data_IF_422617061421
#
_entry.id   IF_422617061421
#
_cell.length_a   1.000
_cell.length_b   1.000
_cell.length_c   1.000
_cell.angle_alpha   90.00
_cell.angle_beta   90.00
_cell.angle_gamma   90.00
#
_symmetry.space_group_name_H-M   'P 1'
#
loop_
_entity.id
_entity.type
_entity.pdbx_description
1 polymer ?
#
# COMPACT_ATOMS: atom_id res chain seq x y z
N UNK A 1 -17.15 7.30 10.32
CA UNK A 1 -16.05 8.27 9.07
C UNK A 1 -15.67 6.85 8.06
N UNK A 2 -15.15 7.55 7.30
CA UNK A 2 -14.51 6.78 5.66
C UNK A 2 -13.22 7.67 5.40
N UNK A 3 -11.94 7.17 5.67
CA UNK A 3 -11.01 8.01 5.10
C UNK A 3 -10.36 7.62 3.69
N UNK A 4 -10.47 8.53 2.61
CA UNK A 4 -10.00 8.82 1.62
C UNK A 4 -8.24 9.19 1.54
N UNK A 5 -7.69 8.24 0.98
CA UNK A 5 -6.02 8.66 0.55
C UNK A 5 -5.98 9.23 -0.69
N UNK A 6 -4.71 9.87 -0.98
CA UNK A 6 -4.94 10.82 -2.27
C UNK A 6 -2.61 10.84 -2.17
N UNK A 7 -1.99 9.88 -2.99
CA UNK A 7 -1.02 10.42 -3.06
C UNK A 7 -0.41 11.53 -4.13
N UNK A 8 0.43 12.44 -3.66
CA UNK A 8 0.72 13.90 -4.78
C UNK A 8 1.93 13.28 -5.35
N UNK A 9 2.68 12.04 -5.30
CA UNK A 9 3.64 11.48 -6.16
C UNK A 9 3.86 9.72 -6.42
N UNK A 10 4.20 9.42 -7.77
CA UNK A 10 4.08 8.53 -7.97
C UNK A 10 5.06 7.02 -6.65
N UNK A 11 5.95 7.37 -5.83
CA UNK A 11 6.76 6.82 -5.34
C UNK A 11 5.59 6.00 -3.85
N UNK A 12 4.86 7.37 -3.18
CA UNK A 12 3.99 7.32 -2.42
C UNK A 12 3.03 6.20 -3.00
N UNK A 13 1.90 6.70 -4.32
CA UNK A 13 1.25 5.78 -5.20
C UNK A 13 1.65 4.26 -5.19
N UNK A 14 2.73 3.91 -5.43
CA UNK A 14 3.33 2.93 -5.24
C UNK A 14 3.66 1.98 -4.02
N UNK A 15 3.89 2.48 -3.19
CA UNK A 15 3.68 2.36 -2.00
C UNK A 15 1.77 1.73 -1.16
N UNK A 16 1.18 2.64 -1.88
CA UNK A 16 -0.31 2.38 -1.26
C UNK A 16 -0.75 1.07 -1.62
N UNK A 17 -0.05 0.87 -3.34
CA UNK A 17 -0.82 -0.39 -3.80
C UNK A 17 0.10 -1.60 -3.46
N UNK A 18 1.47 -1.25 -2.86
CA UNK A 18 1.82 -2.85 -2.33
C UNK A 18 1.20 -3.27 -1.45
N UNK A 19 1.10 -2.27 -0.42
CA UNK A 19 0.28 -2.23 1.01
C UNK A 19 -1.32 -3.09 0.85
N UNK A 20 -1.81 -2.43 -0.38
CA UNK A 20 -3.45 -3.16 -0.54
C UNK A 20 -2.80 -4.42 -0.85
N UNK A 21 -1.95 -4.86 -1.69
CA UNK A 21 -1.13 -5.97 -2.15
C UNK A 21 -1.17 -7.10 -0.83
N UNK A 22 -0.35 -6.46 -0.48
CA UNK A 22 0.58 -7.24 0.95
C UNK A 22 -0.85 -7.17 2.00
N UNK A 23 -1.81 -6.47 2.49
CA UNK A 23 -2.48 -7.08 3.20
C UNK A 23 -3.58 -8.04 2.17
N UNK A 24 -4.06 -8.07 1.61
CA UNK A 24 -4.80 -8.44 0.55
C UNK A 24 -4.05 -10.21 0.78
N UNK A 25 -2.83 -10.52 0.21
CA UNK A 25 -2.25 -11.94 0.18
C UNK A 25 -2.43 -12.24 1.10
N UNK A 26 -1.68 -11.53 2.67
CA UNK A 26 -1.96 -12.15 4.31
C UNK A 26 -2.95 -12.71 3.99
N UNK A 27 -4.35 -11.63 3.55
CA UNK A 27 -5.31 -12.22 4.65
C UNK A 27 -5.70 -13.65 3.37
N UNK A 28 -5.53 -13.74 2.28
CA UNK A 28 -5.98 -14.80 1.19
C UNK A 28 -5.23 -16.04 2.10
N UNK A 29 -4.06 -16.06 2.63
CA UNK A 29 -3.30 -17.19 2.59
C UNK A 29 -3.64 -17.58 4.11
N UNK A 30 -4.20 -16.97 5.04
CA UNK A 30 -4.93 -17.59 6.16
C UNK A 30 -6.33 -18.58 5.77
N UNK A 31 -7.11 -18.45 4.62
CA UNK A 31 -8.27 -18.78 4.29
C UNK A 31 -8.20 -20.47 4.26
N UNK A 32 -8.87 -21.67 3.85
CA UNK A 32 -8.55 -22.48 3.56
C UNK A 32 -8.99 -23.40 1.95
N UNK A 33 -10.25 -22.25 1.59
CA UNK A 33 -10.31 -22.65 0.26
C UNK A 33 -9.92 -22.67 -0.79
N UNK A 34 -9.73 -23.22 -1.67
CA UNK A 34 -8.94 -23.82 -2.70
C UNK A 34 -9.06 -22.12 -3.42
N UNK A 35 -10.38 -21.35 -3.91
CA UNK A 35 -10.37 -20.06 -4.76
C UNK A 35 -9.37 -18.66 -3.80
N UNK A 36 -9.08 -18.87 -2.32
CA UNK A 36 -8.83 -17.67 -2.29
C UNK A 36 -7.00 -18.01 -1.94
N UNK A 37 -6.36 -19.45 -2.33
CA UNK A 37 -5.15 -19.44 -2.69
C UNK A 37 -4.83 -19.25 -4.33
N UNK A 38 -5.82 -19.15 -5.12
CA UNK A 38 -5.57 -18.95 -6.33
C UNK A 38 -5.36 -17.57 -6.63
N UNK A 39 -6.51 -16.95 -5.76
CA UNK A 39 -6.13 -15.51 -5.57
C UNK A 39 -5.22 -14.70 -4.83
N UNK A 40 -4.48 -15.61 -3.57
CA UNK A 40 -3.09 -15.54 -3.37
C UNK A 40 -2.06 -15.38 -4.17
N UNK A 41 -1.54 -16.24 -4.51
CA UNK A 41 -0.52 -16.37 -5.94
C UNK A 41 -1.09 -15.11 -6.87
N UNK A 42 -2.47 -14.90 -7.68
CA UNK A 42 -2.54 -13.78 -8.29
C UNK A 42 -1.84 -12.80 -7.92
N UNK A 43 -2.16 -12.76 -6.50
CA UNK A 43 -1.96 -11.59 -5.80
C UNK A 43 -0.30 -11.68 -5.93
N UNK A 44 0.48 -12.57 -5.59
CA UNK A 44 2.18 -12.42 -5.32
C UNK A 44 2.24 -12.15 -6.71
N UNK A 45 1.74 -12.56 -7.81
CA UNK A 45 2.27 -11.80 -9.24
C UNK A 45 2.40 -10.92 -9.23
N UNK A 46 0.92 -10.27 -8.91
CA UNK A 46 0.61 -8.48 -9.11
C UNK A 46 1.80 -7.60 -8.04
N UNK A 47 2.03 -8.30 -7.19
CA UNK A 47 3.18 -7.62 -6.27
C UNK A 47 4.57 -7.41 -7.20
N UNK A 48 4.90 -9.04 -7.33
CA UNK A 48 6.08 -9.43 -8.57
C UNK A 48 6.08 -8.06 -9.88
N UNK A 49 4.99 -8.24 -10.34
CA UNK A 49 4.80 -6.95 -11.53
C UNK A 49 5.12 -5.71 -11.27
N UNK A 50 4.92 -5.18 -9.69
CA UNK A 50 5.24 -3.87 -9.15
C UNK A 50 6.41 -3.49 -8.77
N UNK A 51 7.35 -4.95 -8.16
CA UNK A 51 8.55 -4.56 -7.72
C UNK A 51 9.56 -4.83 -9.19
N UNK A 52 8.99 -5.11 -10.06
CA UNK A 52 10.21 -5.43 -11.21
C UNK A 52 9.97 -4.10 -12.02
N UNK A 53 9.52 -2.99 -12.13
CA UNK A 53 9.35 -2.23 -12.84
C UNK A 53 10.07 -0.91 -12.47
N UNK A 54 10.73 -0.81 -11.02
CA UNK A 54 11.60 0.22 -10.73
C UNK A 54 12.42 -0.64 -9.75
N UNK A 55 13.68 -0.02 -9.52
CA UNK A 55 14.85 -0.08 -7.97
C UNK A 55 14.12 -0.11 -7.03
N UNK A 56 12.75 -0.87 -6.74
CA UNK A 56 11.83 -0.21 -5.69
C UNK A 56 12.70 -0.52 -4.27
N UNK A 57 13.37 -1.81 -4.21
CA UNK A 57 13.95 -2.12 -3.24
C UNK A 57 15.34 -0.99 -2.67
N UNK A 58 16.05 -0.64 -3.72
CA UNK A 58 17.23 0.18 -2.92
C UNK A 58 16.10 1.69 -2.79
N UNK A 59 15.06 1.75 -3.53
CA UNK A 59 14.02 3.20 -2.91
C UNK A 59 13.48 3.21 -1.68
N UNK A 60 13.49 2.17 -1.60
CA UNK A 60 12.69 1.81 -0.17
C UNK A 60 14.07 1.82 1.18
N UNK A 61 14.99 1.25 0.82
CA UNK A 61 16.13 1.34 1.33
C UNK A 61 16.72 2.91 1.71
N UNK A 62 16.83 3.42 0.60
CA UNK A 62 16.98 4.79 0.58
C UNK A 62 15.82 5.70 1.47
N UNK A 63 14.48 5.58 1.54
CA UNK A 63 13.99 6.16 2.32
C UNK A 63 14.11 6.03 3.86
N UNK A 64 13.88 4.56 4.13
CA UNK A 64 14.28 4.11 5.37
C UNK A 64 15.46 4.94 5.81
N UNK A 65 16.37 4.91 5.60
CA UNK A 65 17.72 5.86 6.04
C UNK A 65 17.82 7.21 5.73
N UNK A 66 17.06 7.35 5.05
CA UNK A 66 16.92 9.05 5.26
C UNK A 66 15.22 9.46 6.44
N UNK A 67 14.50 8.82 6.66
CA UNK A 67 13.70 9.11 7.98
C UNK A 67 14.51 8.50 9.24
N UNK A 68 15.65 7.78 9.42
CA UNK A 68 15.73 7.02 10.52
C UNK A 68 17.06 8.11 10.72
N UNK A 69 17.82 8.82 9.77
CA UNK A 69 18.71 9.89 10.12
C UNK A 69 17.68 11.39 10.27
N UNK A 70 16.56 11.44 10.10
CA UNK A 70 15.55 12.46 10.61
C UNK A 70 15.62 12.28 12.01
N UNK A 71 15.05 11.06 12.56
CA UNK A 71 14.67 10.34 13.74
C UNK A 71 15.83 10.49 15.30
N UNK A 72 17.23 10.26 14.06
CA UNK A 72 18.31 10.18 15.00
C UNK A 72 18.76 11.81 15.33
N UNK A 73 18.45 13.14 14.53
CA UNK A 73 18.44 13.90 15.39
C UNK A 73 17.52 14.82 16.23
N UNK A 74 16.45 13.71 16.74
CA UNK A 74 15.71 13.93 17.75
C UNK A 74 16.40 13.35 18.99
N UNK A 75 17.55 12.57 19.19
CA UNK A 75 18.12 11.72 20.26
C UNK A 75 18.63 13.20 21.32
N UNK A 76 18.20 13.18 22.70
CA UNK A 76 18.93 13.78 23.20
C UNK A 76 17.59 14.99 23.67
N UNK A 77 16.75 15.42 22.99
CA UNK A 77 15.18 16.37 23.41
C UNK A 77 14.53 15.31 24.21
N UNK A 78 14.64 16.62 25.24
CA UNK A 78 13.69 16.79 26.52
C UNK A 78 12.01 16.18 26.11
N UNK A 79 11.63 16.63 24.89
CA UNK A 79 10.21 16.71 24.54
C UNK A 79 9.99 15.45 24.36
N UNK A 80 11.14 14.56 24.17
CA UNK A 80 10.35 13.39 22.88
C UNK A 80 10.53 11.85 24.01
N UNK A 81 9.80 10.97 24.07
CA UNK A 81 10.00 9.87 24.66
C UNK A 81 10.99 9.24 23.88
N UNK A 82 12.14 8.67 24.80
CA UNK A 82 13.65 8.20 24.56
C UNK A 82 13.08 6.61 24.22
N UNK A 83 12.21 6.42 24.81
CA UNK A 83 12.51 4.42 24.43
C UNK A 83 11.60 4.52 23.41
N UNK A 84 10.71 4.96 23.03
CA UNK A 84 9.89 5.13 21.71
C UNK A 84 10.58 5.30 20.48
N UNK A 85 11.55 6.48 20.85
CA UNK A 85 12.32 6.80 19.43
C UNK A 85 13.39 5.97 18.89
N UNK A 86 13.68 5.20 20.53
CA UNK A 86 15.06 3.94 20.35
C UNK A 86 14.55 2.74 19.67
N UNK A 87 13.20 2.63 20.17
CA UNK A 87 12.61 1.40 19.26
C UNK A 87 12.22 1.36 17.91
N UNK A 88 11.66 2.94 17.71
CA UNK A 88 11.25 3.27 15.89
C UNK A 88 12.59 3.15 15.16
N UNK A 89 13.56 3.66 15.25
CA UNK A 89 15.12 3.66 14.76
C UNK A 89 15.37 2.26 14.77
N UNK A 90 15.64 1.03 16.08
CA UNK A 90 15.85 -0.09 15.65
C UNK A 90 15.09 -0.81 14.38
N UNK A 91 13.77 -0.49 14.78
CA UNK A 91 12.73 -0.99 13.71
C UNK A 91 12.92 -0.83 12.45
N UNK A 92 13.34 0.55 11.86
CA UNK A 92 13.93 1.07 10.48
C UNK A 92 15.15 0.27 10.27
N UNK A 93 16.42 -0.08 10.84
CA UNK A 93 17.80 -0.54 10.95
C UNK A 93 16.80 -2.43 10.68
N UNK A 94 16.29 -2.83 11.29
CA UNK A 94 15.76 -4.29 11.13
C UNK A 94 15.09 -4.23 9.59
N UNK A 95 14.46 -3.06 9.21
CA UNK A 95 13.63 -3.50 7.99
C UNK A 95 14.75 -3.29 7.09
N UNK A 96 15.61 -2.14 7.17
CA UNK A 96 16.65 -2.07 6.63
C UNK A 96 17.60 -3.45 6.31
N UNK A 97 17.86 -3.97 7.03
CA UNK A 97 18.88 -5.10 6.99
C UNK A 97 17.99 -6.11 6.45
N UNK A 98 17.11 -6.26 7.04
CA UNK A 98 16.30 -7.29 6.10
C UNK A 98 16.28 -7.67 4.59
N UNK A 99 15.50 -5.81 4.41
CA UNK A 99 15.23 -5.71 2.18
C UNK A 99 17.08 -6.42 1.81
N UNK A 100 18.09 -5.27 2.41
CA UNK A 100 19.89 -5.95 1.94
C UNK A 100 20.12 -6.85 2.14
N UNK A 101 19.71 -8.02 2.92
CA UNK A 101 20.23 -9.55 2.86
C UNK A 101 19.15 -10.14 2.06
N UNK A 102 17.94 -9.51 0.93
CA UNK A 102 17.75 -10.06 -0.09
C UNK A 102 18.57 -10.21 -1.53
N UNK A 103 18.70 -10.99 -1.92
CA UNK A 103 19.86 -10.75 -3.33
C UNK A 103 19.12 -10.39 -4.04
N UNK A 104 19.50 -9.32 -5.34
CA UNK A 104 19.03 -9.18 -6.14
C UNK A 104 17.48 -7.64 -5.93
N UNK A 105 16.66 -8.10 -7.26
CA UNK A 105 15.31 -7.59 -6.73
C UNK A 105 14.03 -7.95 -6.29
N UNK A 106 13.28 -7.12 -5.65
CA UNK A 106 12.27 -7.31 -4.89
C UNK A 106 11.52 -8.62 -5.77
N UNK A 107 11.21 -10.03 -5.29
CA UNK A 107 10.68 -10.73 -6.41
C UNK A 107 11.33 -11.60 -7.18
N UNK A 108 12.47 -11.26 -7.43
CA UNK A 108 13.66 -11.83 -8.04
C UNK A 108 13.68 -13.43 -7.45
N UNK A 109 13.89 -13.75 -6.65
CA UNK A 109 13.95 -15.50 -5.76
C UNK A 109 12.99 -16.07 -6.60
N UNK A 110 11.46 -15.45 -6.73
CA UNK A 110 9.78 -15.93 -6.92
C UNK A 110 10.03 -16.20 -8.75
N UNK A 111 11.14 -15.62 -9.66
CA UNK A 111 11.20 -15.49 -10.63
C UNK A 111 12.14 -16.99 -11.26
N UNK A 112 12.75 -17.43 -10.13
CA UNK A 112 13.65 -18.52 -9.97
C UNK A 112 12.86 -20.16 -9.86
N UNK A 113 11.56 -19.57 -9.62
CA UNK A 113 10.59 -20.88 -9.40
C UNK A 113 9.93 -21.18 -10.42
N UNK A 114 10.61 -22.51 -11.19
CA UNK A 114 9.66 -22.41 -12.57
C UNK A 114 8.48 -23.22 -12.39
N UNK A 115 7.72 -23.42 -11.22
CA UNK A 115 6.44 -23.52 -11.27
C UNK A 115 5.44 -22.84 -10.96
N UNK A 116 5.75 -21.64 -10.30
CA UNK A 116 5.37 -20.11 -10.15
C UNK A 116 5.51 -19.24 -11.45
N UNK A 117 6.67 -19.34 -12.34
CA UNK A 117 6.55 -18.74 -13.54
C UNK A 117 5.35 -19.73 -14.38
N UNK A 118 5.61 -20.68 -14.47
CA UNK A 118 4.57 -21.71 -15.78
C UNK A 118 3.17 -20.91 -14.96
N UNK A 119 2.71 -21.20 -13.49
CA UNK A 119 1.33 -20.83 -13.23
C UNK A 119 1.34 -19.32 -13.62
N UNK A 120 2.00 -18.13 -13.14
CA UNK A 120 1.76 -17.03 -13.47
C UNK A 120 2.11 -16.54 -15.46
N UNK A 121 2.34 -17.16 -16.19
CA UNK A 121 2.52 -17.28 -17.37
C UNK A 121 1.47 -17.44 -18.62
N UNK A 122 0.18 -18.31 -17.46
CA UNK A 122 -1.20 -18.72 -18.01
C UNK A 122 -1.83 -18.21 -17.49
N UNK A 123 -2.02 -17.52 -16.00
CA UNK A 123 -3.04 -16.77 -15.40
C UNK A 123 -3.00 -15.59 -15.82
N UNK A 124 -1.99 -15.20 -16.91
CA UNK A 124 -2.70 -13.86 -17.38
C UNK A 124 -3.73 -13.99 -18.87
N UNK A 125 -3.73 -14.98 -18.53
CA UNK A 125 -4.52 -15.51 -20.45
C UNK A 125 -6.14 -15.80 -19.71
N UNK A 126 -7.07 -15.04 -19.93
CA UNK A 126 -8.71 -15.45 -19.44
C UNK A 126 -9.15 -16.65 -19.61
N UNK A 127 -9.19 -17.32 -18.06
CA UNK A 127 -9.22 -18.64 -18.20
C UNK A 127 -7.89 -19.95 -18.46
N UNK A 128 -6.69 -19.26 -18.46
CA UNK A 128 -6.00 -20.31 -18.87
C UNK A 128 -5.31 -21.12 -17.48
N UNK A 129 -5.99 -20.73 -16.33
CA UNK A 129 -6.00 -21.94 -15.32
C UNK A 129 -6.67 -23.27 -14.92
N UNK A 130 -7.29 -23.55 -16.04
CA UNK A 130 -7.57 -24.55 -16.21
C UNK A 130 -6.98 -25.95 -15.93
N UNK A 131 -7.44 -26.96 -15.75
CA UNK A 131 -7.06 -28.15 -15.23
C UNK A 131 -6.07 -28.98 -16.42
N UNK A 132 -6.64 -28.48 -17.73
CA UNK A 132 -6.32 -28.77 -18.76
C UNK A 132 -5.17 -28.07 -19.24
N UNK A 133 -4.96 -27.49 -18.79
CA UNK A 133 -3.75 -26.57 -19.32
C UNK A 133 -2.31 -26.44 -18.23
N UNK A 134 -3.04 -26.39 -17.04
CA UNK A 134 -1.93 -26.49 -15.73
C UNK A 134 -2.55 -27.67 -14.65
N UNK A 135 -1.93 -28.70 -15.19
CA UNK A 135 -2.56 -29.91 -14.39
C UNK A 135 -1.27 -30.22 -13.05
N UNK A 136 -0.21 -29.65 -13.19
CA UNK A 136 0.36 -29.79 -12.16
C UNK A 136 -0.06 -28.57 -11.18
N UNK A 137 -0.62 -27.61 -11.51
CA UNK A 137 -1.15 -26.36 -10.85
C UNK A 137 -2.38 -26.68 -9.74
N UNK A 138 -3.78 -27.64 -11.10
CA UNK A 138 -4.71 -28.43 -10.47
C UNK A 138 -4.38 -29.72 -9.81
N UNK A 139 -3.11 -30.64 -9.58
CA UNK A 139 -3.30 -31.06 -8.54
C UNK A 139 -2.60 -30.15 -7.52
N UNK A 140 -2.14 -29.54 -7.30
CA UNK A 140 -1.57 -28.88 -5.94
C UNK A 140 -2.77 -27.52 -5.51
N UNK A 141 -4.14 -27.56 -6.40
CA UNK A 141 -5.38 -26.91 -5.59
C UNK A 141 -6.08 -28.36 -4.77
N UNK A 142 -5.62 -29.69 -4.90
CA UNK A 142 -6.20 -30.69 -4.43
C UNK A 142 -5.79 -31.18 -3.25
N UNK A 143 -4.42 -30.09 -2.78
CA UNK A 143 -3.67 -30.67 -2.03
C UNK A 143 -4.15 -30.04 -0.50
N UNK A 144 -3.89 -30.93 0.63
CA UNK A 144 -4.42 -30.54 2.21
C UNK A 144 -4.24 -28.77 1.85
N UNK A 145 -5.21 -28.24 2.59
CA UNK A 145 -5.52 -26.56 3.07
C UNK A 145 -4.15 -26.19 3.65
N UNK A 146 -3.86 -27.17 4.83
CA UNK A 146 -2.57 -26.49 5.39
C UNK A 146 -1.17 -26.78 4.72
N UNK A 147 -1.01 -27.76 3.17
CA UNK A 147 -0.06 -27.73 2.89
C UNK A 147 0.49 -26.58 1.69
N UNK A 148 -1.11 -26.64 1.35
CA UNK A 148 -0.73 -24.74 -0.02
C UNK A 148 -0.82 -23.55 0.93
N UNK A 149 -1.13 -23.75 2.16
CA UNK A 149 -0.94 -22.41 3.05
C UNK A 149 1.14 -22.64 3.34
N UNK A 150 1.04 -23.91 3.45
CA UNK A 150 2.90 -23.91 4.11
C UNK A 150 3.57 -23.46 2.46
N UNK A 151 3.60 -23.92 1.43
CA UNK A 151 3.86 -23.39 0.10
C UNK A 151 3.68 -22.22 0.04
N UNK A 152 2.41 -21.23 -0.06
CA UNK A 152 2.49 -19.84 0.12
C UNK A 152 3.05 -18.78 1.01
N UNK A 153 2.95 -19.45 2.12
CA UNK A 153 3.99 -18.78 3.26
C UNK A 153 5.26 -18.75 2.64
N UNK A 154 6.10 -19.82 2.19
CA UNK A 154 7.19 -20.15 1.88
C UNK A 154 7.71 -19.53 0.90
N UNK A 155 6.98 -18.96 -0.12
CA UNK A 155 7.26 -17.79 -1.00
C UNK A 155 7.19 -16.54 -0.78
N UNK A 156 6.14 -16.37 0.27
CA UNK A 156 5.87 -15.01 0.21
C UNK A 156 6.63 -14.27 1.32
N UNK A 157 7.78 -15.56 1.88
CA UNK A 157 8.61 -15.07 2.78
C UNK A 157 9.92 -14.34 2.07
N UNK A 158 9.64 -14.19 0.94
CA UNK A 158 10.77 -13.41 0.23
C UNK A 158 10.32 -11.98 0.37
N UNK A 159 8.97 -11.50 0.27
CA UNK A 159 8.99 -10.06 0.04
C UNK A 159 8.41 -9.81 1.52
N UNK A 160 8.52 -10.13 2.42
CA UNK A 160 8.29 -9.80 3.70
C UNK A 160 8.88 -8.35 4.17
N UNK A 161 10.30 -8.54 4.17
CA UNK A 161 10.82 -7.45 4.52
C UNK A 161 10.25 -6.10 3.92
N UNK A 162 10.12 -6.34 2.39
CA UNK A 162 9.93 -5.20 1.63
C UNK A 162 8.17 -4.62 1.91
N UNK A 163 7.48 -5.70 2.75
CA UNK A 163 5.91 -5.60 3.24
C UNK A 163 6.15 -4.65 4.83
N UNK A 164 6.83 -5.00 5.23
CA UNK A 164 7.50 -4.68 6.88
C UNK A 164 7.69 -3.04 6.55
N UNK A 165 9.22 -2.74 5.84
CA UNK A 165 9.39 -1.70 5.38
C UNK A 165 8.42 -0.42 4.74
N UNK A 166 7.73 -0.91 3.87
CA UNK A 166 5.93 -0.18 3.10
C UNK A 166 5.08 -0.05 4.26
N UNK A 167 4.90 -0.92 4.87
CA UNK A 167 4.04 -0.34 6.05
C UNK A 167 5.29 0.57 7.43
N UNK A 168 5.79 0.45 7.48
CA UNK A 168 6.66 1.47 8.51
C UNK A 168 6.34 2.50 8.22
N UNK A 169 7.34 2.92 6.40
CA UNK A 169 6.96 4.24 5.61
C UNK A 169 5.79 4.73 5.58
N UNK A 170 4.82 4.26 5.70
CA UNK A 170 3.51 4.52 5.03
C UNK A 170 2.90 5.38 6.70
N UNK A 171 3.02 4.36 7.45
CA UNK A 171 2.84 4.71 8.81
C UNK A 171 3.32 5.62 9.54
N UNK A 172 4.34 6.46 9.18
CA UNK A 172 5.61 7.15 9.90
C UNK A 172 5.07 8.82 8.61
N UNK A 173 4.61 8.51 7.22
CA UNK A 173 3.76 9.39 6.66
C UNK A 173 2.80 10.06 6.95
N UNK A 174 1.58 8.78 7.34
CA UNK A 174 0.45 9.28 8.02
C UNK A 174 0.69 9.53 9.33
N UNK A 175 1.20 9.65 10.51
CA UNK A 175 1.44 10.30 11.34
C UNK A 175 2.58 11.61 11.14
N UNK A 176 2.73 12.25 10.24
CA UNK A 176 3.46 13.60 10.17
C UNK A 176 2.92 14.75 9.58
N UNK A 177 1.11 14.02 9.47
CA UNK A 177 0.12 15.20 9.42
C UNK A 177 -1.12 15.43 10.65
N UNK A 178 -1.33 16.77 10.66
CA UNK A 178 -2.56 17.14 11.80
C UNK A 178 -3.85 17.10 10.91
N UNK A 179 -4.73 16.33 11.53
CA UNK A 179 -6.11 16.07 10.75
C UNK A 179 -6.75 17.50 11.35
N UNK A 180 -7.28 18.14 10.48
CA UNK A 180 -7.73 20.21 10.48
C UNK A 180 -8.97 19.42 9.57
N UNK A 181 -10.30 20.03 10.59
CA UNK A 181 -11.85 20.57 10.27
C UNK A 181 -11.99 21.17 9.35
N UNK A 182 -12.50 21.04 8.29
CA UNK A 182 -12.62 22.22 7.72
C UNK A 182 -14.20 22.26 7.01
N UNK A 183 -14.50 23.03 6.41
CA UNK A 183 -15.86 23.50 5.94
C UNK A 183 -15.88 23.28 3.95
N UNK A 184 -16.80 22.65 3.52
CA UNK A 184 -16.47 22.59 2.00
C UNK A 184 -17.90 23.09 2.07
N UNK A 185 -18.11 24.02 0.95
CA UNK A 185 -19.30 24.72 0.47
C UNK A 185 -19.71 24.85 -1.12
N UNK A 186 -21.13 24.53 -1.37
CA UNK A 186 -20.95 24.41 -3.01
C UNK A 186 -20.62 22.91 -3.41
N UNK A 187 -19.96 21.77 -2.74
CA UNK A 187 -19.43 20.33 -2.34
C UNK A 187 -17.82 20.83 -3.61
N UNK A 188 -17.82 21.76 -3.35
CA UNK A 188 -16.17 21.98 -3.44
C UNK A 188 -15.23 22.73 -2.20
N UNK A 189 -13.78 22.28 -2.73
CA UNK A 189 -13.11 23.03 -1.47
C UNK A 189 -11.73 22.79 -2.50
N UNK A 190 -10.86 24.20 -2.62
CA UNK A 190 -9.26 23.83 -2.42
C UNK A 190 -8.58 24.83 -1.57
N UNK A 191 -7.26 24.21 -1.70
CA UNK A 191 -6.45 24.93 -0.59
C UNK A 191 -5.00 25.22 -1.37
N UNK A 192 -4.47 25.75 -1.55
CA UNK A 192 -3.24 26.55 -1.69
C UNK A 192 -2.40 25.56 -0.60
N UNK A 193 -1.21 24.60 -1.40
CA UNK A 193 -0.08 23.88 -0.39
C UNK A 193 0.76 25.35 -0.82
N UNK A 194 1.54 25.06 0.80
CA UNK A 194 2.62 25.96 0.82
C UNK A 194 4.10 25.77 0.32
N UNK A 195 5.09 26.50 -0.09
CA UNK A 195 6.21 26.16 -0.85
C UNK A 195 7.49 26.08 0.20
N UNK A 196 7.79 24.54 0.48
CA UNK A 196 8.61 24.70 1.36
C UNK A 196 8.21 23.52 2.34
N UNK A 197 7.27 22.84 2.30
CA UNK A 197 7.18 21.30 2.76
C UNK A 197 6.57 20.36 1.98
N UNK A 198 6.45 20.28 0.96
CA UNK A 198 6.15 18.98 0.35
C UNK A 198 5.03 18.17 0.88
N UNK A 199 3.76 18.32 0.42
CA UNK A 199 2.96 17.18 1.02
C UNK A 199 2.94 16.51 0.04
N UNK A 200 2.82 14.69 0.90
CA UNK A 200 3.20 13.28 -0.31
C UNK A 200 2.27 12.74 -0.27
N UNK A 201 1.31 12.98 0.89
CA UNK A 201 -0.21 12.26 0.79
C UNK A 201 -0.93 13.50 1.41
N UNK A 202 -2.35 13.06 0.95
CA UNK A 202 -3.79 13.67 1.79
C UNK A 202 -4.44 12.75 2.21
N UNK A 203 -4.77 13.02 3.42
CA UNK A 203 -6.20 11.83 4.15
C UNK A 203 -7.44 12.97 4.71
N UNK A 204 -8.26 12.37 3.67
CA UNK A 204 -9.86 13.41 3.78
C UNK A 204 -10.57 12.37 4.36
N UNK A 205 -11.07 12.48 5.81
CA UNK A 205 -11.84 11.86 6.30
C UNK A 205 -13.15 12.65 6.29
N UNK A 206 -14.27 11.74 5.61
CA UNK A 206 -15.45 12.00 6.02
C UNK A 206 -16.82 10.78 6.15
N UNK A 207 -17.99 11.82 6.98
CA UNK A 207 -19.02 11.25 7.60
C UNK A 207 -19.87 9.82 6.56
N UNK A 208 -19.88 8.34 6.84
CA UNK A 208 -20.77 7.61 6.53
C UNK A 208 -21.64 7.86 5.85
N UNK A 209 -22.29 8.77 6.84
CA UNK A 209 -23.68 8.94 6.66
C UNK A 209 -24.45 10.34 5.54
N UNK A 210 -23.19 11.07 5.46
CA UNK A 210 -23.13 11.69 4.38
C UNK A 210 -23.41 10.77 3.10
N UNK A 211 -23.32 9.73 2.42
CA UNK A 211 -23.23 9.46 1.14
C UNK A 211 -22.31 10.16 -0.25
N UNK A 212 -21.63 11.27 0.76
CA UNK A 212 -20.59 12.07 -0.29
C UNK A 212 -19.11 10.80 -0.46
N UNK A 213 -18.69 11.08 -2.11
CA UNK A 213 -18.00 10.80 -2.01
C UNK A 213 -16.75 11.63 -3.16
N UNK A 214 -15.30 11.70 -1.99
CA UNK A 214 -14.23 12.66 -2.80
C UNK A 214 -13.64 12.45 -3.69
N UNK A 215 -13.59 13.31 -4.69
CA UNK A 215 -13.00 13.64 -5.93
C UNK A 215 -11.58 14.07 -5.25
N UNK A 216 -10.71 13.93 -5.46
CA UNK A 216 -9.52 14.54 -4.78
C UNK A 216 -8.24 14.45 -5.90
N UNK A 217 -8.15 15.49 -6.14
CA UNK A 217 -6.57 15.74 -7.11
C UNK A 217 -5.91 17.13 -6.58
N UNK A 218 -4.76 16.99 -7.27
CA UNK A 218 -3.49 18.37 -6.81
C UNK A 218 -2.50 17.62 -7.22
N UNK A 219 -1.66 18.59 -6.94
CA UNK A 219 -0.02 18.66 -7.50
C UNK A 219 0.58 19.49 -6.29
N UNK A 220 2.01 19.88 -6.45
CA UNK A 220 2.65 20.43 -5.59
C UNK A 220 2.51 21.84 -4.75
N UNK A 221 1.14 22.51 -5.61
CA UNK A 221 0.56 24.02 -5.07
C UNK A 221 -0.98 24.17 -5.07
N UNK A 222 -1.34 23.17 -5.12
CA UNK A 222 -2.98 23.24 -4.88
C UNK A 222 -3.49 22.07 -4.41
N UNK A 223 -4.06 21.63 -3.68
CA UNK A 223 -5.35 20.03 -3.43
C UNK A 223 -6.81 20.55 -3.91
N UNK A 224 -7.43 19.90 -4.50
CA UNK A 224 -8.88 20.72 -4.52
C UNK A 224 -9.76 19.06 -4.47
N UNK A 225 -10.41 19.18 -3.68
CA UNK A 225 -11.47 18.36 -3.63
C UNK A 225 -12.87 18.89 -3.94
N UNK A 226 -13.78 18.08 -4.60
CA UNK A 226 -14.71 17.80 -5.37
C UNK A 226 -15.77 16.75 -4.56
N UNK A 227 -17.04 17.20 -3.83
CA UNK A 227 -18.00 15.80 -3.57
C UNK A 227 -19.04 15.28 -4.79
N UNK A 228 -19.11 14.21 -4.57
CA UNK A 228 -19.94 13.51 -5.57
C UNK A 228 -20.71 12.43 -4.95
N UNK A 229 -22.07 12.39 -5.26
CA UNK A 229 -22.49 11.25 -5.15
C UNK A 229 -23.10 10.19 -6.00
N UNK A 230 -23.06 8.98 -5.99
CA UNK A 230 -23.82 7.73 -6.39
C UNK A 230 -25.31 8.44 -6.76
N UNK A 231 -25.95 8.44 -8.26
CA UNK A 231 -27.06 8.94 -8.24
C UNK A 231 -27.88 7.12 -9.05
N UNK A 232 -29.07 7.26 -9.10
CA UNK A 232 -30.07 6.25 -9.31
C UNK A 232 -29.43 5.99 -10.74
N UNK A 233 -29.28 6.53 -11.71
CA UNK A 233 -28.52 6.08 -12.57
C UNK A 233 -27.23 5.06 -12.76
N UNK A 234 -26.63 4.98 -11.50
CA UNK A 234 -25.26 4.49 -11.59
C UNK A 234 -24.20 5.05 -11.88
N UNK A 235 -24.38 6.68 -11.53
CA UNK A 235 -23.18 7.48 -12.34
C UNK A 235 -22.84 8.34 -11.20
N UNK A 236 -21.71 8.43 -10.65
CA UNK A 236 -21.59 9.46 -9.98
C UNK A 236 -21.83 11.32 -10.57
N UNK A 237 -22.44 12.12 -9.77
CA UNK A 237 -23.28 13.22 -9.78
C UNK A 237 -22.18 14.65 -8.96
N UNK A 238 -22.21 15.29 -9.54
CA UNK A 238 -21.41 16.67 -8.22
C UNK A 238 -22.10 16.70 -7.54
N UNK A 239 -22.33 17.08 -6.18
CA UNK A 239 -22.80 17.42 -5.23
C UNK A 239 -23.18 18.79 -5.03
N UNK A 240 -23.84 19.33 -4.95
CA UNK A 240 -23.78 20.66 -4.21
C UNK A 240 -24.05 21.23 -2.60
N UNK A 241 -23.79 19.85 -2.15
CA UNK A 241 -24.16 20.20 -0.43
C UNK A 241 -23.14 20.23 0.36
N UNK A 242 -23.04 21.45 1.11
CA UNK A 242 -22.05 21.62 2.04
C UNK A 242 -21.99 20.92 2.85
N UNK A 243 -20.53 20.84 3.37
CA UNK A 243 -20.03 19.74 4.32
C UNK A 243 -18.86 19.75 4.86
N UNK A 244 -19.11 19.15 6.18
CA UNK A 244 -17.82 19.06 6.97
C UNK A 244 -16.71 18.08 7.19
N UNK A 245 -15.35 18.26 6.43
CA UNK A 245 -14.52 17.17 6.62
C UNK A 245 -13.17 17.41 7.53
N UNK A 246 -12.67 16.54 7.53
CA UNK A 246 -11.37 16.29 8.38
C UNK A 246 -10.17 16.41 7.05
N UNK A 247 -9.23 16.92 7.16
CA UNK A 247 -8.02 16.97 6.39
C UNK A 247 -6.61 16.87 7.04
N UNK A 248 -5.75 15.70 6.44
CA UNK A 248 -4.46 15.41 6.93
C UNK A 248 -3.56 15.41 5.79
N UNK A 249 -2.84 16.59 5.60
CA UNK A 249 -1.63 16.96 4.99
C UNK A 249 -0.76 15.96 5.70
N UNK A 250 0.18 15.24 5.26
CA UNK A 250 0.97 14.20 5.62
C UNK A 250 2.60 14.87 4.46
N UNK A 251 3.37 14.83 4.86
CA UNK A 251 5.06 15.07 4.34
C UNK A 251 5.76 14.17 4.92
#
# INVERSE_FOLDING_TARGET
MITYEYPFNERVRTYLRLEQLFDRVFSLIEDTEVIEHHFALTTMFEIMDVGARADLKSDVMKDLERQKQTLMGYRGNPAIESDALEQLIERMQLCFDGLNAIPGRAGQALTEIEWLMGVRSRAAIPGGTCEFDLPAYFAWKHLPAAQRQQDLRNWIQTLRPLAASIRLLLNLLRQSGTPQKVSVVGGQYQQSLQQGRASQLVRVALDRETELIPEISGNRLVLSIRLLRMGDDTRLHASGQDATLEITLCA
#
